data_IF_503951104155
#
_entry.id   IF_503951104155
#
_cell.length_a   1.000
_cell.length_b   1.000
_cell.length_c   1.000
_cell.angle_alpha   90.00
_cell.angle_beta   90.00
_cell.angle_gamma   90.00
#
_symmetry.space_group_name_H-M   'P 1'
#
loop_
_entity.id
_entity.type
_entity.pdbx_description
1 polymer ?
#
# COMPACT_ATOMS: atom_id res chain seq x y z
N UNK A 1 7.55 11.77 -51.27
CA UNK A 1 7.13 12.58 -49.35
C UNK A 1 7.38 11.54 -48.84
N UNK A 2 8.33 10.73 -48.62
CA UNK A 2 8.27 9.46 -47.29
C UNK A 2 8.96 9.91 -46.07
N UNK A 3 8.46 10.08 -45.20
CA UNK A 3 8.83 10.87 -44.22
C UNK A 3 9.62 9.72 -43.27
N UNK A 4 10.85 9.13 -43.48
CA UNK A 4 11.37 7.89 -42.71
C UNK A 4 11.28 8.41 -41.27
N UNK A 5 10.97 8.13 -40.34
CA UNK A 5 11.14 8.70 -38.63
C UNK A 5 11.66 7.42 -38.39
N UNK A 6 13.35 8.47 -37.89
CA UNK A 6 14.43 7.23 -37.55
C UNK A 6 14.05 6.89 -36.31
N UNK A 7 13.54 5.47 -35.95
CA UNK A 7 13.73 4.86 -34.74
C UNK A 7 15.90 4.88 -34.63
N UNK A 8 15.89 5.35 -33.39
CA UNK A 8 17.35 6.01 -33.07
C UNK A 8 17.12 5.19 -31.42
N UNK A 9 17.88 3.79 -32.01
CA UNK A 9 18.58 2.75 -31.11
C UNK A 9 19.18 3.03 -30.38
N UNK A 10 18.71 3.82 -28.82
CA UNK A 10 19.37 4.46 -28.08
C UNK A 10 20.84 3.65 -27.92
N UNK A 11 21.82 3.73 -27.16
CA UNK A 11 23.16 2.51 -27.18
C UNK A 11 22.78 1.98 -25.91
N UNK A 12 22.66 0.45 -25.59
CA UNK A 12 22.71 -0.22 -24.53
C UNK A 12 23.91 0.21 -23.73
N UNK A 13 23.14 0.77 -22.53
CA UNK A 13 24.07 1.04 -21.31
C UNK A 13 23.90 -0.47 -20.38
N UNK A 14 24.62 -0.97 -19.74
CA UNK A 14 24.06 -1.77 -18.65
C UNK A 14 23.66 -1.75 -17.90
N UNK A 15 23.22 -1.05 -17.45
CA UNK A 15 22.03 -0.62 -16.24
C UNK A 15 20.61 -1.11 -16.17
N UNK A 16 20.48 -2.08 -15.43
CA UNK A 16 19.27 -2.83 -15.41
C UNK A 16 18.26 -1.84 -14.24
N UNK A 17 18.45 -1.01 -13.89
CA UNK A 17 17.87 -0.30 -12.70
C UNK A 17 17.50 1.34 -13.23
N UNK A 18 18.15 1.57 -14.74
CA UNK A 18 17.76 3.06 -14.63
C UNK A 18 17.03 3.15 -16.21
N UNK A 19 16.27 2.21 -16.56
CA UNK A 19 15.66 2.60 -17.77
C UNK A 19 14.89 2.52 -18.34
N UNK A 20 13.92 2.53 -17.20
CA UNK A 20 12.38 3.26 -16.93
C UNK A 20 12.10 4.56 -16.88
N UNK A 21 12.52 5.13 -15.52
CA UNK A 21 12.48 6.27 -15.23
C UNK A 21 13.30 7.19 -16.62
N UNK A 22 14.14 6.75 -16.97
CA UNK A 22 15.02 7.90 -17.78
C UNK A 22 14.38 7.47 -19.45
N UNK A 23 13.90 6.96 -19.96
CA UNK A 23 12.69 6.79 -21.32
C UNK A 23 12.13 7.38 -20.90
N UNK A 24 11.19 7.56 -20.02
CA UNK A 24 9.79 8.52 -19.48
C UNK A 24 10.47 10.13 -20.02
N UNK A 25 11.62 10.33 -19.77
CA UNK A 25 11.69 12.08 -20.14
C UNK A 25 12.71 11.67 -21.25
N UNK A 26 13.04 10.92 -21.76
CA UNK A 26 14.06 10.95 -23.67
C UNK A 26 12.82 11.37 -24.41
N UNK A 27 11.64 11.62 -24.16
CA UNK A 27 10.36 11.01 -25.22
C UNK A 27 9.64 12.19 -25.47
N UNK A 28 9.09 13.59 -26.23
CA UNK A 28 7.61 14.23 -25.81
C UNK A 28 6.08 13.53 -25.74
N UNK A 29 6.19 11.84 -25.92
CA UNK A 29 5.35 11.47 -26.09
C UNK A 29 5.89 10.21 -25.43
N UNK A 30 5.13 9.97 -24.02
CA UNK A 30 6.20 8.78 -23.57
C UNK A 30 5.73 7.27 -23.92
N UNK A 31 5.65 6.82 -24.96
CA UNK A 31 5.25 5.38 -25.39
C UNK A 31 5.16 4.60 -24.16
N UNK A 32 4.36 4.02 -23.60
CA UNK A 32 3.73 2.86 -22.34
C UNK A 32 5.36 1.87 -22.75
N UNK A 33 6.25 1.32 -22.40
CA UNK A 33 7.43 0.84 -22.31
C UNK A 33 6.41 -0.61 -21.60
N UNK A 34 6.95 -1.76 -22.05
CA UNK A 34 6.66 -3.08 -21.32
C UNK A 34 6.65 -3.12 -19.66
N UNK A 35 7.89 -2.44 -19.16
CA UNK A 35 8.12 -1.96 -17.97
C UNK A 35 7.34 -1.47 -16.92
N UNK A 36 6.50 0.01 -17.68
CA UNK A 36 6.09 0.41 -17.30
C UNK A 36 4.79 -0.09 -16.81
N UNK A 37 4.22 -0.50 -18.32
CA UNK A 37 2.97 -1.31 -18.39
C UNK A 37 2.72 -2.23 -17.04
N UNK A 38 3.93 -2.89 -16.77
CA UNK A 38 3.92 -3.88 -16.03
C UNK A 38 3.84 -3.29 -14.48
N UNK A 39 4.20 -2.75 -13.82
CA UNK A 39 4.30 -1.82 -12.71
C UNK A 39 2.82 -0.77 -12.36
N UNK A 40 2.30 -0.57 -13.67
CA UNK A 40 0.63 0.25 -13.59
C UNK A 40 -0.27 -1.31 -12.96
N UNK A 41 0.19 -1.91 -14.22
CA UNK A 41 -0.79 -2.98 -14.33
C UNK A 41 -0.37 -3.67 -12.52
N UNK A 42 0.55 -3.99 -11.67
CA UNK A 42 1.03 -4.65 -10.94
C UNK A 42 0.13 -3.89 -9.65
N UNK A 43 -0.20 -2.33 -10.17
CA UNK A 43 -0.50 -1.65 -8.80
C UNK A 43 -2.10 -1.85 -8.76
N UNK A 44 -2.59 -1.64 -10.01
CA UNK A 44 -4.46 -1.29 -9.89
C UNK A 44 -4.90 -3.15 -9.98
N UNK A 45 -4.19 -4.10 -9.78
CA UNK A 45 -4.39 -5.96 -9.26
C UNK A 45 -4.25 -5.88 -7.95
N UNK A 46 -2.94 -5.35 -7.08
CA UNK A 46 -3.13 -5.41 -6.07
C UNK A 46 -4.01 -4.18 -5.66
N UNK A 47 -4.56 -3.43 -6.04
CA UNK A 47 -5.55 -2.53 -5.33
C UNK A 47 -6.99 -2.78 -5.25
N UNK A 48 -7.52 -3.29 -6.71
CA UNK A 48 -8.20 -3.91 -6.62
C UNK A 48 -8.72 -5.43 -5.87
N UNK A 49 -7.62 -6.51 -5.33
CA UNK A 49 -7.80 -7.29 -5.04
C UNK A 49 -8.11 -7.21 -3.21
N UNK A 50 -7.37 -6.41 -2.87
CA UNK A 50 -7.85 -5.25 -1.60
C UNK A 50 -9.17 -4.73 -1.03
N UNK A 51 -9.11 -4.13 -2.48
CA UNK A 51 -10.47 -3.35 -2.31
C UNK A 51 -11.77 -3.92 -2.33
N UNK A 52 -11.86 -5.55 -3.10
CA UNK A 52 -12.66 -6.63 -3.40
C UNK A 52 -12.73 -6.39 -1.59
N UNK A 53 -11.41 -7.35 -1.32
CA UNK A 53 -11.77 -7.88 0.61
C UNK A 53 -12.20 -7.15 1.20
N UNK A 54 -12.03 -5.72 1.07
CA UNK A 54 -12.68 -4.87 1.98
C UNK A 54 -14.19 -4.46 2.03
N UNK A 55 -14.75 -4.92 0.63
CA UNK A 55 -16.06 -4.55 0.33
C UNK A 55 -16.83 -5.81 0.67
N UNK A 56 -16.56 -6.63 0.88
CA UNK A 56 -17.10 -8.51 0.44
C UNK A 56 -16.75 -9.30 2.07
N UNK A 57 -16.02 -8.78 2.94
CA UNK A 57 -16.14 -9.52 3.90
C UNK A 57 -16.90 -10.22 5.14
N UNK A 58 -17.37 -9.14 4.76
CA UNK A 58 -19.53 -9.51 5.56
C UNK A 58 -20.56 -10.03 4.72
N UNK A 59 -20.22 -10.15 3.49
CA UNK A 59 -21.31 -10.29 2.67
C UNK A 59 -21.72 -11.83 2.17
N UNK A 60 -22.34 -12.01 1.53
CA UNK A 60 -22.98 -13.85 1.39
C UNK A 60 -22.05 -13.98 0.05
N UNK A 61 -21.75 -15.45 -0.19
CA UNK A 61 -20.87 -15.67 -1.20
C UNK A 61 -21.17 -14.95 -2.63
N UNK A 62 -22.69 -15.05 -2.96
CA UNK A 62 -23.45 -15.02 -4.12
C UNK A 62 -22.64 -13.20 -4.32
N UNK A 63 -22.78 -12.42 -3.51
CA UNK A 63 -22.42 -10.95 -3.71
C UNK A 63 -21.04 -10.92 -4.09
N UNK A 64 -20.25 -11.48 -2.77
CA UNK A 64 -18.75 -11.35 -3.16
C UNK A 64 -18.40 -11.88 -4.27
N UNK A 65 -18.82 -13.20 -4.85
CA UNK A 65 -18.35 -13.73 -6.66
C UNK A 65 -18.99 -12.56 -7.79
N UNK A 66 -20.50 -12.07 -7.11
CA UNK A 66 -20.32 -11.11 -8.43
C UNK A 66 -19.84 -9.77 -8.63
N UNK A 67 -19.65 -9.23 -7.01
CA UNK A 67 -18.64 -7.70 -6.95
C UNK A 67 -17.49 -8.00 -7.38
N UNK A 68 -16.85 -9.33 -7.61
CA UNK A 68 -15.42 -9.70 -8.11
C UNK A 68 -15.25 -9.58 -9.60
N UNK A 69 -16.46 -10.08 -9.85
CA UNK A 69 -16.82 -10.44 -11.60
C UNK A 69 -16.87 -8.96 -11.90
N UNK A 70 -17.48 -8.11 -11.75
CA UNK A 70 -17.96 -7.17 -11.90
C UNK A 70 -16.54 -6.01 -11.80
N UNK A 71 -16.12 -6.17 -10.65
CA UNK A 71 -14.44 -5.39 -10.35
C UNK A 71 -13.63 -5.55 -11.29
N UNK A 72 -13.10 -6.86 -11.69
CA UNK A 72 -12.54 -7.70 -12.40
C UNK A 72 -12.67 -7.50 -13.88
N UNK A 73 -13.99 -6.87 -14.37
CA UNK A 73 -14.77 -6.30 -15.82
C UNK A 73 -13.94 -5.05 -16.18
N UNK A 74 -14.33 -4.24 -14.95
CA UNK A 74 -13.80 -3.13 -14.81
C UNK A 74 -12.94 -2.89 -15.32
N UNK A 75 -12.37 -3.36 -14.33
CA UNK A 75 -10.33 -3.48 -13.97
C UNK A 75 -9.85 -3.71 -15.62
N UNK A 76 -10.49 -4.84 -16.34
CA UNK A 76 -10.07 -5.09 -17.99
C UNK A 76 -10.24 -4.23 -18.78
N UNK A 77 -11.29 -3.90 -18.54
CA UNK A 77 -12.15 -2.68 -19.09
C UNK A 77 -10.79 -1.38 -19.51
N UNK A 78 -10.29 -1.14 -18.14
CA UNK A 78 -9.32 0.12 -18.05
C UNK A 78 -8.55 -0.08 -18.68
N UNK A 79 -7.58 -1.48 -17.90
CA UNK A 79 -6.19 -1.72 -18.37
C UNK A 79 -5.96 -1.90 -20.20
N UNK A 80 -7.12 -2.35 -20.46
CA UNK A 80 -7.41 -2.34 -22.46
C UNK A 80 -7.67 -1.08 -22.76
N UNK A 81 -8.32 -0.15 -22.18
CA UNK A 81 -8.38 0.98 -22.47
C UNK A 81 -6.91 1.85 -22.57
N UNK A 82 -6.42 2.15 -21.56
CA UNK A 82 -5.06 2.53 -21.02
C UNK A 82 -4.01 2.12 -21.69
N UNK A 83 -3.62 0.63 -22.62
CA UNK A 83 -2.97 0.10 -23.16
C UNK A 83 -2.84 0.39 -24.88
N UNK A 84 -4.24 0.64 -25.58
CA UNK A 84 -4.72 0.98 -26.56
C UNK A 84 -4.50 2.68 -26.97
N UNK A 85 -4.79 3.51 -25.84
CA UNK A 85 -4.93 4.98 -25.93
C UNK A 85 -3.10 5.89 -25.32
N UNK A 86 -2.20 4.94 -24.93
CA UNK A 86 -1.36 5.35 -24.57
C UNK A 86 -1.06 6.70 -23.48
N UNK A 87 -2.17 6.13 -22.52
CA UNK A 87 -2.43 7.76 -21.92
C UNK A 87 -1.83 7.56 -20.48
N UNK A 88 -0.83 8.15 -19.69
CA UNK A 88 -0.52 7.89 -18.66
C UNK A 88 -0.64 8.42 -17.43
N UNK A 89 -1.67 9.45 -17.32
CA UNK A 89 -2.58 10.05 -16.19
C UNK A 89 -3.52 9.97 -15.75
N UNK A 90 -4.43 8.88 -16.52
CA UNK A 90 -5.53 8.40 -15.96
C UNK A 90 -5.68 7.65 -14.81
N UNK A 91 -4.30 6.46 -15.33
CA UNK A 91 -4.04 5.47 -14.09
C UNK A 91 -3.77 5.93 -12.52
N UNK A 92 -3.12 6.81 -12.59
CA UNK A 92 -2.30 7.19 -11.46
C UNK A 92 -3.21 8.18 -10.88
N UNK A 93 -4.49 8.76 -11.34
CA UNK A 93 -6.01 9.08 -10.50
C UNK A 93 -6.66 8.38 -10.52
N UNK A 94 -6.62 6.88 -11.02
CA UNK A 94 -8.09 6.14 -10.64
C UNK A 94 -7.42 5.01 -9.56
N UNK A 95 -5.92 5.14 -9.61
CA UNK A 95 -4.93 4.42 -8.45
C UNK A 95 -5.07 5.31 -7.12
N UNK A 96 -5.31 6.30 -7.08
CA UNK A 96 -5.24 7.10 -5.89
C UNK A 96 -6.14 7.30 -5.49
N UNK A 97 -8.06 6.94 -6.02
CA UNK A 97 -9.23 7.21 -6.04
C UNK A 97 -8.97 5.93 -5.41
N UNK A 98 -8.54 4.56 -5.73
CA UNK A 98 -9.05 3.49 -4.84
C UNK A 98 -8.37 3.30 -3.71
N UNK A 99 -7.05 3.41 -3.29
CA UNK A 99 -6.34 3.90 -2.79
C UNK A 99 -7.37 4.34 -1.28
N UNK A 100 -7.59 5.58 -1.52
CA UNK A 100 -8.63 6.99 -0.81
C UNK A 100 -9.79 6.53 -0.41
N UNK A 101 -10.34 5.21 -1.52
CA UNK A 101 -11.64 4.49 -0.99
C UNK A 101 -11.52 3.40 -0.13
N UNK A 102 -10.13 2.52 -0.49
CA UNK A 102 -9.73 1.28 0.94
C UNK A 102 -9.42 1.82 2.21
N UNK A 103 -8.79 3.19 2.42
CA UNK A 103 -8.06 3.86 3.56
C UNK A 103 -8.98 4.30 4.13
N UNK A 104 -10.29 4.73 3.71
CA UNK A 104 -11.39 5.52 4.55
C UNK A 104 -12.55 3.92 4.43
N UNK A 105 -12.43 3.45 4.39
CA UNK A 105 -13.38 1.94 4.30
C UNK A 105 -12.67 1.28 5.22
N UNK A 106 -11.24 0.96 5.03
CA UNK A 106 -10.50 0.48 6.50
C UNK A 106 -10.67 1.19 7.69
N UNK A 107 -10.65 2.88 8.00
CA UNK A 107 -11.30 3.19 8.89
C UNK A 107 -12.55 3.10 9.55
N UNK A 108 -13.23 3.43 8.65
CA UNK A 108 -14.94 2.86 8.75
C UNK A 108 -15.23 1.70 9.62
N UNK A 109 -14.18 0.18 8.93
CA UNK A 109 -14.66 -0.93 9.55
C UNK A 109 -13.70 -0.64 10.69
N UNK A 110 -12.47 0.13 10.77
CA UNK A 110 -11.71 0.21 12.32
C UNK A 110 -12.98 0.67 13.23
N UNK A 111 -13.15 1.71 13.06
CA UNK A 111 -14.37 2.05 14.53
C UNK A 111 -15.75 1.45 14.64
N UNK A 112 -16.09 0.84 13.80
CA UNK A 112 -17.22 -0.28 13.75
C UNK A 112 -16.76 -1.54 14.26
N UNK A 113 -15.98 -2.45 13.66
CA UNK A 113 -15.29 -3.72 14.74
C UNK A 113 -14.79 -3.56 16.07
N UNK A 114 -14.12 -2.73 16.25
CA UNK A 114 -13.37 -2.69 17.34
C UNK A 114 -13.68 -1.92 18.94
N UNK A 115 -14.53 -2.79 19.46
CA UNK A 115 -14.74 -1.72 20.98
C UNK A 115 -13.70 -1.71 21.54
N UNK A 116 -12.81 -2.34 22.26
CA UNK A 116 -11.73 -1.94 22.40
C UNK A 116 -10.80 -0.38 22.04
N UNK A 117 -11.09 0.47 22.93
CA UNK A 117 -10.04 2.08 22.77
C UNK A 117 -9.10 1.92 22.38
N UNK A 118 -8.72 1.14 23.44
CA UNK A 118 -6.65 1.23 23.19
C UNK A 118 -6.14 0.68 22.15
N UNK A 119 -6.94 -0.55 21.47
CA UNK A 119 -6.47 -1.50 20.27
C UNK A 119 -6.92 -0.28 18.78
N UNK A 120 -8.47 0.38 18.74
CA UNK A 120 -8.71 1.14 18.03
C UNK A 120 -7.64 2.25 17.78
N UNK A 121 -7.18 2.99 18.59
CA UNK A 121 -6.55 4.03 18.84
C UNK A 121 -5.01 3.63 17.73
N UNK A 122 -4.65 2.64 18.37
CA UNK A 122 -3.30 1.83 17.35
C UNK A 122 -3.64 1.58 16.70
N UNK A 123 -4.72 0.96 15.85
CA UNK A 123 -4.99 0.45 14.20
C UNK A 123 -5.29 1.89 13.97
N UNK A 124 -5.83 3.01 14.00
CA UNK A 124 -6.25 4.05 13.53
C UNK A 124 -5.02 4.99 13.06
N UNK A 125 -3.73 4.83 14.29
CA UNK A 125 -2.61 5.62 14.27
C UNK A 125 -2.15 4.49 13.07
N UNK A 126 -1.46 2.89 13.14
CA UNK A 126 -0.14 2.31 12.16
C UNK A 126 -1.49 2.59 10.54
N UNK A 127 -2.78 3.05 10.80
CA UNK A 127 -3.73 3.37 8.87
C UNK A 127 -3.20 4.66 8.87
N UNK A 128 -2.82 5.64 10.27
CA UNK A 128 -2.77 6.47 9.44
C UNK A 128 -1.34 6.85 9.36
N UNK A 129 -0.03 6.31 9.65
CA UNK A 129 1.09 5.99 9.11
C UNK A 129 1.21 5.36 7.79
N UNK A 130 0.18 4.26 7.58
CA UNK A 130 0.36 3.62 6.06
C UNK A 130 -0.09 5.00 5.20
N UNK A 131 -0.75 5.86 5.36
CA UNK A 131 -1.56 6.78 4.54
C UNK A 131 -0.37 7.99 4.27
N UNK A 132 0.72 8.33 5.42
CA UNK A 132 1.66 9.30 5.61
C UNK A 132 2.49 8.29 4.42
N UNK A 133 3.03 7.12 4.86
CA UNK A 133 4.32 6.58 3.73
C UNK A 133 3.47 6.74 2.37
N UNK A 134 2.44 6.46 2.14
CA UNK A 134 1.62 6.38 0.68
C UNK A 134 1.92 7.98 0.08
N UNK A 135 1.33 8.89 1.00
CA UNK A 135 1.20 10.46 0.33
C UNK A 135 2.91 11.11 0.34
N UNK A 136 3.65 10.12 1.40
CA UNK A 136 5.01 10.65 1.02
C UNK A 136 5.45 10.22 -0.47
N UNK A 137 5.76 8.78 -0.51
CA UNK A 137 5.36 8.49 -2.05
C UNK A 137 5.10 9.34 -3.27
N UNK A 138 3.90 9.84 -2.96
CA UNK A 138 3.07 10.25 -3.86
C UNK A 138 3.90 11.50 -4.48
N UNK A 139 3.93 12.22 -3.24
CA UNK A 139 5.03 13.53 -3.37
C UNK A 139 6.24 13.33 -4.03
N UNK A 140 7.27 12.31 -3.76
CA UNK A 140 8.30 11.85 -4.47
C UNK A 140 8.18 11.28 -5.80
N UNK A 141 7.39 10.77 -5.91
CA UNK A 141 6.28 10.36 -7.62
C UNK A 141 6.52 11.63 -8.42
N UNK A 142 5.88 12.84 -7.79
CA UNK A 142 5.20 13.82 -8.34
C UNK A 142 6.45 14.69 -8.66
N UNK A 143 7.43 14.39 -7.65
CA UNK A 143 8.77 15.88 -7.79
C UNK A 143 9.92 14.93 -8.85
N UNK A 144 9.65 13.75 -9.05
CA UNK A 144 10.63 13.07 -9.95
C UNK A 144 10.06 13.18 -11.71
N UNK A 145 8.79 13.08 -11.65
CA UNK A 145 7.79 13.76 -12.77
C UNK A 145 8.18 14.99 -13.24
N UNK A 146 8.30 16.10 -11.90
CA UNK A 146 8.53 17.76 -12.54
C UNK A 146 9.81 17.99 -12.83
N UNK A 147 10.96 17.14 -12.08
CA UNK A 147 12.62 17.34 -12.15
C UNK A 147 13.12 16.06 -12.69
N UNK A 148 12.54 15.47 -13.91
CA UNK A 148 13.22 14.55 -14.24
C UNK A 148 14.40 15.32 -15.21
N UNK A 149 14.58 16.21 -16.43
CA UNK A 149 15.65 16.63 -16.57
C UNK A 149 17.08 16.71 -15.89
N UNK A 150 16.55 18.05 -14.87
CA UNK A 150 17.42 17.96 -14.16
C UNK A 150 18.24 16.68 -12.85
N UNK A 151 17.21 15.56 -12.35
CA UNK A 151 17.45 14.58 -11.73
C UNK A 151 18.61 13.58 -12.77
N UNK A 152 18.16 13.78 -14.45
CA UNK A 152 18.96 13.05 -14.90
C UNK A 152 20.43 13.59 -15.11
N UNK A 153 20.45 14.83 -15.43
CA UNK A 153 21.31 15.66 -15.84
C UNK A 153 22.69 15.35 -14.51
N UNK A 154 21.90 14.71 -12.98
CA UNK A 154 23.08 15.15 -12.05
C UNK A 154 23.36 13.74 -11.79
N UNK A 155 21.83 13.09 -12.43
CA UNK A 155 22.98 11.28 -11.98
C UNK A 155 23.89 11.19 -12.75
N UNK A 156 23.68 12.05 -14.22
CA UNK A 156 24.75 11.68 -15.15
C UNK A 156 26.23 11.97 -15.18
N UNK A 157 26.12 13.30 -14.09
CA UNK A 157 27.56 14.25 -13.55
C UNK A 157 28.21 13.04 -11.99
N UNK A 158 27.32 13.06 -11.51
CA UNK A 158 27.63 12.57 -10.43
C UNK A 158 27.91 10.52 -10.16
N UNK A 159 27.63 9.77 -11.00
CA UNK A 159 27.88 8.76 -10.97
C UNK A 159 27.51 7.73 -9.87
N UNK A 160 28.25 6.62 -10.12
CA UNK A 160 27.81 5.41 -8.87
C UNK A 160 28.51 5.84 -7.99
N UNK A 161 28.31 5.28 -6.68
CA UNK A 161 27.33 4.99 -6.23
C UNK A 161 26.16 5.98 -6.00
N UNK A 162 26.60 7.01 -5.77
CA UNK A 162 25.12 8.32 -5.17
C UNK A 162 24.24 8.32 -6.19
N UNK A 163 24.20 8.18 -7.89
CA UNK A 163 23.44 7.92 -8.74
C UNK A 163 21.75 7.21 -7.95
N UNK A 164 22.00 6.41 -7.21
CA UNK A 164 20.94 4.96 -6.39
C UNK A 164 20.13 6.28 -5.61
N UNK A 165 20.69 7.10 -4.54
CA UNK A 165 20.13 8.18 -3.77
C UNK A 165 19.28 9.26 -4.65
N UNK A 166 19.55 9.31 -5.81
CA UNK A 166 18.39 10.29 -6.77
C UNK A 166 17.85 9.21 -7.72
N UNK A 167 17.75 8.21 -7.54
CA UNK A 167 16.24 7.60 -7.93
C UNK A 167 15.14 7.30 -7.13
N UNK A 168 14.62 8.63 -7.25
CA UNK A 168 13.83 9.00 -7.00
C UNK A 168 12.08 8.40 -6.89
N UNK A 169 12.49 7.67 -8.53
CA UNK A 169 11.07 6.31 -8.63
C UNK A 169 11.70 5.33 -7.93
N UNK A 170 12.66 5.02 -7.57
CA UNK A 170 13.03 3.71 -6.11
C UNK A 170 12.52 3.91 -4.96
N UNK A 171 12.50 5.57 -4.35
CA UNK A 171 12.05 5.91 -3.20
C UNK A 171 10.55 5.73 -3.09
N UNK A 172 9.62 6.10 -4.35
CA UNK A 172 8.62 5.97 -4.22
C UNK A 172 8.11 4.48 -4.18
N UNK A 173 8.75 3.59 -4.98
CA UNK A 173 8.12 2.13 -4.40
C UNK A 173 8.44 1.29 -3.75
N UNK A 174 9.56 2.23 -2.34
CA UNK A 174 10.08 1.87 -1.14
C UNK A 174 8.53 2.46 -0.38
N UNK A 175 8.17 3.92 -0.33
CA UNK A 175 7.10 4.47 0.78
C UNK A 175 6.15 3.65 0.05
N UNK A 176 5.52 3.45 -0.89
CA UNK A 176 4.23 3.26 -1.32
C UNK A 176 4.17 1.48 -1.04
N UNK A 177 5.34 0.57 -1.12
CA UNK A 177 5.57 -0.89 -0.61
C UNK A 177 5.14 -1.18 0.54
N UNK A 178 5.80 0.18 1.49
CA UNK A 178 5.60 0.02 3.17
C UNK A 178 4.40 0.41 3.13
N UNK A 179 3.95 1.61 3.00
CA UNK A 179 1.92 1.76 2.97
C UNK A 179 1.44 0.86 2.59
N UNK A 180 1.30 0.10 1.36
CA UNK A 180 0.58 -1.29 0.74
C UNK A 180 0.38 -2.21 1.47
N UNK A 181 1.76 -2.64 2.56
CA UNK A 181 2.01 -3.76 3.05
C UNK A 181 1.16 -3.26 4.62
N UNK A 182 1.20 -1.90 5.38
CA UNK A 182 0.45 -1.99 6.27
C UNK A 182 -0.86 -1.66 6.34
N UNK A 183 -1.87 -1.01 5.04
CA UNK A 183 -2.57 -1.32 4.62
C UNK A 183 -3.71 -3.10 4.31
N UNK A 184 -2.25 -3.80 3.80
CA UNK A 184 -3.33 -5.19 3.53
C UNK A 184 -2.97 -5.95 4.84
N UNK A 185 -2.28 -5.60 5.86
CA UNK A 185 -1.94 -6.55 7.06
C UNK A 185 -3.48 -5.69 7.93
N UNK A 186 -3.96 -4.75 7.93
CA UNK A 186 -4.36 -4.00 8.40
C UNK A 186 -5.99 -4.82 8.13
N UNK A 187 -6.28 -4.98 6.73
CA UNK A 187 -7.52 -5.43 6.05
C UNK A 187 -7.48 -7.00 6.29
N UNK A 188 -6.12 -7.45 6.12
CA UNK A 188 -6.21 -8.78 6.59
C UNK A 188 -6.57 -9.29 8.14
N UNK A 189 -5.98 -7.77 8.96
CA UNK A 189 -6.54 -8.40 10.26
C UNK A 189 -8.18 -8.31 10.72
N UNK A 190 -8.33 -7.08 9.83
CA UNK A 190 -9.96 -6.53 10.22
C UNK A 190 -11.04 -7.70 8.89
N UNK A 191 -10.32 -7.76 8.69
CA UNK A 191 -11.53 -9.33 7.61
C UNK A 191 -11.04 -10.90 8.48
N UNK A 192 -10.32 -10.91 9.19
CA UNK A 192 -10.19 -12.30 10.05
C UNK A 192 -11.14 -12.39 10.89
N UNK A 193 -11.60 -13.82 11.50
CA UNK A 193 -12.27 -13.77 12.76
C UNK A 193 -11.50 -13.95 14.03
N UNK A 194 -10.56 -13.46 14.07
CA UNK A 194 -9.57 -13.09 14.92
C UNK A 194 -9.41 -11.75 15.54
N UNK A 195 -10.45 -10.98 15.13
CA UNK A 195 -10.35 -9.45 15.78
C UNK A 195 -10.97 -9.12 17.23
N UNK A 196 -9.73 -8.62 17.46
CA UNK A 196 -9.91 -8.20 19.10
C UNK A 196 -8.34 -8.96 19.84
N UNK A 197 -7.94 -10.21 19.52
CA UNK A 197 -6.60 -10.61 19.52
C UNK A 197 -5.38 -9.95 19.08
N UNK A 198 -4.38 -9.90 20.01
CA UNK A 198 -2.85 -9.19 20.12
C UNK A 198 -2.47 -9.58 18.27
N UNK A 199 -2.33 -8.29 18.17
CA UNK A 199 -1.91 -8.27 16.84
C UNK A 199 -0.86 -9.09 15.74
N UNK A 200 0.12 -9.60 16.70
CA UNK A 200 1.58 -9.78 16.51
C UNK A 200 1.34 -11.68 16.08
N UNK A 201 -0.22 -12.30 16.37
CA UNK A 201 -0.39 -13.35 15.64
C UNK A 201 -1.00 -13.66 14.58
N UNK A 202 -1.42 -12.66 14.14
CA UNK A 202 -2.59 -12.73 12.75
C UNK A 202 -1.82 -12.16 11.61
N UNK A 203 -0.46 -11.79 11.96
CA UNK A 203 0.56 -10.86 11.05
C UNK A 203 0.77 -11.71 9.79
N UNK A 204 0.63 -11.76 8.53
CA UNK A 204 1.67 -12.68 7.58
C UNK A 204 3.18 -12.17 7.86
N UNK A 205 3.98 -13.18 7.56
CA UNK A 205 5.26 -13.56 7.86
C UNK A 205 6.00 -12.55 6.99
N UNK A 206 7.02 -11.87 7.43
CA UNK A 206 7.90 -11.45 8.38
C UNK A 206 7.36 -10.98 9.64
N UNK A 207 6.50 -10.12 9.10
CA UNK A 207 6.66 -9.36 10.28
C UNK A 207 5.74 -10.06 11.53
N UNK A 208 5.41 -10.71 11.59
CA UNK A 208 4.91 -11.49 13.19
C UNK A 208 6.21 -12.14 14.19
N UNK A 209 7.21 -11.91 13.07
CA UNK A 209 8.45 -11.95 14.22
C UNK A 209 9.14 -10.59 14.82
N UNK A 210 9.32 -9.70 13.79
CA UNK A 210 9.81 -7.70 13.93
C UNK A 210 8.69 -7.25 14.86
N UNK A 211 7.90 -7.67 15.06
CA UNK A 211 6.50 -6.93 15.72
C UNK A 211 6.15 -8.06 17.07
N UNK A 212 7.26 -7.83 18.32
CA UNK A 212 6.52 -8.66 19.10
C UNK A 212 5.13 -8.14 19.76
N UNK A 213 4.75 -9.23 19.85
CA UNK A 213 3.19 -8.85 20.64
C UNK A 213 2.86 -7.84 21.42
N UNK A 214 3.74 -6.82 21.88
CA UNK A 214 3.26 -5.85 22.91
C UNK A 214 2.40 -4.61 22.26
N UNK A 215 2.21 -4.45 20.81
CA UNK A 215 1.01 -3.66 20.42
C UNK A 215 -0.41 -4.15 21.02
N UNK A 216 -0.67 -5.27 21.50
CA UNK A 216 -1.66 -5.10 22.90
C UNK A 216 -1.38 -5.39 24.22
N UNK A 217 -0.19 -6.02 24.58
CA UNK A 217 0.32 -6.17 25.81
C UNK A 217 0.57 -4.74 26.95
N UNK A 218 1.12 -3.70 25.84
CA UNK A 218 1.68 -2.39 26.64
C UNK A 218 0.26 -1.60 27.79
N UNK A 219 -0.95 -2.04 27.37
CA UNK A 219 -1.76 -1.65 28.30
C UNK A 219 -2.53 -2.34 29.18
N UNK A 220 -2.28 -4.06 29.35
CA UNK A 220 -3.29 -4.87 30.45
C UNK A 220 -2.46 -5.07 31.74
N UNK A 221 -0.85 -4.23 31.14
CA UNK A 221 -0.06 -4.44 32.66
C UNK A 221 -0.08 -3.15 33.77
N UNK A 222 -0.58 -2.12 32.68
CA UNK A 222 -0.82 -0.64 33.41
C UNK A 222 -2.09 -0.39 33.92
N UNK A 223 -3.12 -1.58 34.04
CA UNK A 223 -4.52 -1.26 34.76
C UNK A 223 -4.54 -2.20 36.14
N UNK A 224 -3.66 -3.56 35.92
CA UNK A 224 -3.60 -4.26 36.96
C UNK A 224 -2.81 -4.37 38.11
N UNK A 225 -2.40 -2.71 38.39
CA UNK A 225 -1.35 -2.84 39.52
C UNK A 225 -2.42 -1.90 40.76
N UNK A 226 -3.35 -2.18 40.69
CA UNK A 226 -4.46 -1.37 41.50
C UNK A 226 -5.12 -2.10 42.51
N UNK A 227 -4.91 -3.53 42.65
CA UNK A 227 -6.02 -4.04 43.67
C UNK A 227 -5.13 -4.70 44.31
N UNK A 228 -3.99 -4.29 45.72
CA UNK A 228 -3.47 -4.53 47.15
C UNK A 228 -4.84 -5.62 47.61
N UNK A 229 -4.88 -6.52 47.80
CA UNK A 229 -5.40 -7.95 49.03
C UNK A 229 -5.53 -7.12 50.14
N UNK A 230 -6.20 -7.97 50.89
CA UNK A 230 -5.71 -8.68 52.50
C UNK A 230 -7.60 -7.95 53.24
N UNK A 231 -8.28 -9.04 53.91
CA UNK A 231 -7.67 -9.83 54.27
C UNK A 231 -9.05 -11.04 54.65
N UNK A 232 -8.73 -12.21 54.98
CA UNK A 232 -9.88 -12.97 55.53
C UNK A 232 -9.85 -13.41 56.90
N UNK A 233 -11.17 -14.08 57.21
CA UNK A 233 -11.47 -14.73 58.56
C UNK A 233 -12.87 -15.12 58.90
N UNK A 234 -12.80 -16.14 59.26
CA UNK A 234 -14.01 -16.78 60.45
C UNK A 234 -14.79 -16.88 60.15
N UNK A 235 -16.38 -17.87 60.07
CA UNK A 235 -16.47 -18.82 61.05
C UNK A 235 -17.39 -19.11 61.27
N UNK A 236 -18.25 -20.40 61.12
CA UNK A 236 -19.72 -20.65 62.32
C UNK A 236 -20.83 -20.99 61.66
N UNK A 237 -21.30 -22.28 61.11
CA UNK A 237 -22.31 -23.32 61.40
C UNK A 237 -23.39 -22.07 61.28
N UNK A 238 -24.67 -22.83 60.78
CA UNK A 238 -25.89 -23.10 61.15
C UNK A 238 -26.71 -23.54 59.90
N UNK A 239 -27.23 -24.80 60.01
CA UNK A 239 -28.57 -25.45 59.76
C UNK A 239 -29.21 -24.31 58.16
#
# INVERSE_FOLDING_TARGET
MLLSYPYRIAPRTPYWGATNAQAKCDTPQPALSWNSLRDDLSMLIATSTVLHRVFTFDKSLTVTVYSGLVLTTLMAGFITWHCIVDETLMHPILFGIMVVIVGNKTRQIIKARILDDGLRRQLQMLARWGAIFFGSGFALWNVDNAFCDSLTATKRSIGMPWSFILELHGWWHIFTGIGAYIFIALVEYLTSDDVGQPLGKSLAWPASRLVPGTIGQRMSSKNDSGVTKSNGGKGSKLL
#
